data_IF_065468880611
#
_entry.id   IF_065468880611
#
_cell.length_a   1.000
_cell.length_b   1.000
_cell.length_c   1.000
_cell.angle_alpha   90.00
_cell.angle_beta   90.00
_cell.angle_gamma   90.00
#
_symmetry.space_group_name_H-M   'P 1'
#
loop_
_entity.id
_entity.type
_entity.pdbx_description
1 polymer ?
#
# COMPACT_ATOMS: atom_id res chain seq x y z
N UNK A 1 0.33 31.47 34.51
CA UNK A 1 -0.69 30.32 34.26
C UNK A 1 -0.44 30.27 32.57
N UNK A 2 0.69 30.29 31.69
CA UNK A 2 1.06 30.34 30.58
C UNK A 2 0.28 29.01 29.88
N UNK A 3 -0.63 29.67 28.85
CA UNK A 3 -1.39 28.50 27.75
C UNK A 3 0.02 28.71 27.05
N UNK A 4 0.32 27.44 26.73
CA UNK A 4 1.01 26.77 25.70
C UNK A 4 0.53 27.13 24.11
N UNK A 5 1.49 27.60 23.90
CA UNK A 5 1.42 28.33 22.52
C UNK A 5 0.83 27.31 21.32
N UNK A 6 -0.23 27.91 20.83
CA UNK A 6 -1.03 27.49 19.35
C UNK A 6 -0.48 27.29 18.36
N UNK A 7 0.81 28.09 18.37
CA UNK A 7 1.73 27.73 17.24
C UNK A 7 2.38 26.44 17.61
N UNK A 8 2.40 25.83 18.31
CA UNK A 8 3.73 24.61 18.77
C UNK A 8 2.26 23.47 17.98
N UNK A 9 1.23 23.48 18.58
CA UNK A 9 0.10 22.55 18.25
C UNK A 9 -0.03 22.63 16.89
N UNK A 10 -0.13 23.66 16.46
CA UNK A 10 -0.74 24.03 15.15
C UNK A 10 0.69 23.70 14.00
N UNK A 11 2.34 23.63 14.55
CA UNK A 11 3.54 23.26 14.02
C UNK A 11 3.36 21.16 13.99
N UNK A 12 2.80 20.76 14.75
CA UNK A 12 3.29 19.59 15.00
C UNK A 12 1.98 19.02 14.34
N UNK A 13 1.27 19.04 13.83
CA UNK A 13 -0.46 18.86 13.52
C UNK A 13 0.17 18.97 11.88
N UNK A 14 0.43 20.20 11.31
CA UNK A 14 1.05 20.40 10.08
C UNK A 14 2.10 19.26 9.63
N UNK A 15 2.91 19.09 10.56
CA UNK A 15 4.47 17.83 9.88
C UNK A 15 3.86 16.74 9.90
N UNK A 16 2.57 16.23 10.67
CA UNK A 16 1.99 14.92 10.34
C UNK A 16 1.05 14.96 9.09
N UNK A 17 0.51 15.71 8.85
CA UNK A 17 -0.77 15.64 8.05
C UNK A 17 1.25 16.03 6.37
N UNK A 18 1.96 16.47 6.67
CA UNK A 18 3.30 16.55 5.40
C UNK A 18 3.68 15.42 5.53
N UNK A 19 3.81 14.50 6.73
CA UNK A 19 4.52 12.90 6.42
C UNK A 19 3.45 11.82 6.20
N UNK A 20 2.48 11.93 6.19
CA UNK A 20 1.23 11.65 5.79
C UNK A 20 0.91 11.25 4.10
N UNK A 21 0.91 12.50 3.59
CA UNK A 21 0.40 13.59 2.23
C UNK A 21 2.23 12.64 1.34
N UNK A 22 3.54 13.15 1.89
CA UNK A 22 4.75 12.29 1.29
C UNK A 22 4.58 10.66 1.01
N UNK A 23 4.02 10.28 2.09
CA UNK A 23 3.64 8.34 2.22
C UNK A 23 3.04 8.09 0.91
N UNK A 24 2.19 9.12 1.25
CA UNK A 24 0.71 8.47 0.33
C UNK A 24 1.06 8.77 -1.45
N UNK A 25 1.55 9.72 -1.42
CA UNK A 25 2.40 10.33 -3.03
C UNK A 25 3.42 9.23 -3.27
N UNK A 26 4.22 8.99 -2.32
CA UNK A 26 4.75 7.66 -2.59
C UNK A 26 4.49 6.09 -2.95
N UNK A 27 3.36 6.00 -2.13
CA UNK A 27 2.37 4.82 -2.33
C UNK A 27 1.66 4.98 -3.63
N UNK A 28 0.94 5.94 -3.81
CA UNK A 28 0.02 5.98 -4.83
C UNK A 28 1.05 6.25 -6.44
N UNK A 29 2.34 6.77 -6.44
CA UNK A 29 3.18 6.26 -7.19
C UNK A 29 3.68 5.10 -7.59
N UNK A 30 4.00 4.57 -6.70
CA UNK A 30 5.05 3.41 -6.66
C UNK A 30 4.54 2.37 -7.22
N UNK A 31 2.96 2.29 -6.73
CA UNK A 31 1.54 1.41 -6.99
C UNK A 31 1.55 1.56 -8.55
N UNK A 32 1.09 2.56 -8.93
CA UNK A 32 0.99 3.29 -10.18
C UNK A 32 1.89 2.70 -11.22
N UNK A 33 3.05 2.50 -11.04
CA UNK A 33 4.64 1.99 -11.58
C UNK A 33 4.40 0.61 -11.95
N UNK A 34 3.95 -0.10 -10.39
CA UNK A 34 4.18 -1.65 -10.11
C UNK A 34 2.70 -2.06 -11.13
N UNK A 35 1.79 -1.50 -11.19
CA UNK A 35 0.46 -1.54 -12.16
C UNK A 35 0.78 -1.30 -13.88
N UNK A 36 1.27 -0.38 -14.09
CA UNK A 36 2.24 -0.17 -15.44
C UNK A 36 3.04 -1.64 -16.07
N UNK A 37 4.22 -2.08 -15.00
CA UNK A 37 4.87 -2.88 -15.46
C UNK A 37 3.70 -4.41 -15.42
N UNK A 38 2.44 -4.15 -14.47
CA UNK A 38 1.92 -5.68 -14.44
C UNK A 38 1.39 -5.50 -16.00
N UNK A 39 0.67 -4.85 -16.48
CA UNK A 39 -0.10 -4.57 -17.63
C UNK A 39 1.00 -4.65 -18.74
N UNK A 40 2.36 -4.15 -18.34
CA UNK A 40 3.21 -4.52 -19.88
C UNK A 40 3.38 -5.91 -20.02
N UNK A 41 3.87 -6.28 -18.79
CA UNK A 41 4.12 -8.09 -18.88
C UNK A 41 2.89 -8.77 -19.87
N UNK A 42 1.38 -8.30 -19.65
CA UNK A 42 0.27 -8.90 -20.48
C UNK A 42 0.39 -8.14 -21.89
N UNK A 43 0.79 -7.28 -22.46
CA UNK A 43 1.13 -6.59 -23.68
C UNK A 43 -0.42 -6.23 -24.17
N UNK A 44 -0.89 -5.09 -22.61
CA UNK A 44 -1.67 -4.00 -22.79
C UNK A 44 -1.77 -2.99 -23.93
N UNK A 45 -2.41 -2.42 -24.20
CA UNK A 45 -2.18 -1.17 -24.80
C UNK A 45 -2.43 -0.03 -23.82
N UNK A 46 -2.26 1.08 -24.42
CA UNK A 46 -2.33 2.59 -23.59
C UNK A 46 -2.92 2.64 -22.58
N UNK A 47 -4.27 2.17 -23.04
CA UNK A 47 -5.46 2.64 -22.06
C UNK A 47 -5.46 1.71 -20.96
N UNK A 48 -5.53 0.23 -20.91
CA UNK A 48 -4.77 -0.98 -19.88
C UNK A 48 -4.34 -0.23 -19.41
N UNK A 49 -2.72 0.00 -19.63
CA UNK A 49 -2.06 0.35 -18.56
C UNK A 49 -2.36 1.39 -18.14
N UNK A 50 -3.27 2.70 -18.60
CA UNK A 50 -3.53 3.35 -17.53
C UNK A 50 -4.78 3.19 -16.02
N UNK A 51 -5.54 2.35 -17.10
CA UNK A 51 -6.63 1.49 -16.02
C UNK A 51 -6.00 0.65 -15.35
N UNK A 52 -5.10 0.21 -15.30
CA UNK A 52 -4.55 -0.83 -14.29
C UNK A 52 -3.46 -0.29 -13.17
N UNK A 53 -2.76 0.66 -14.06
CA UNK A 53 -2.35 2.16 -13.17
C UNK A 53 -3.36 2.52 -12.16
N UNK A 54 -4.43 3.06 -12.61
CA UNK A 54 -5.26 3.48 -11.47
C UNK A 54 -6.08 2.95 -10.34
N UNK A 55 -6.27 1.37 -10.91
CA UNK A 55 -7.12 0.63 -10.13
C UNK A 55 -6.14 -0.03 -8.91
N UNK A 56 -4.68 -0.27 -9.51
CA UNK A 56 -3.96 -0.35 -8.46
C UNK A 56 -3.18 0.79 -7.52
N UNK A 57 -3.35 1.71 -7.92
CA UNK A 57 -2.89 2.58 -6.88
C UNK A 57 -4.02 3.14 -6.18
N UNK A 58 -5.61 3.12 -6.78
CA UNK A 58 -6.05 3.86 -5.81
C UNK A 58 -7.69 3.22 -5.41
N UNK A 59 -7.32 1.80 -6.28
CA UNK A 59 -8.48 0.72 -5.47
C UNK A 59 -8.29 0.60 -4.54
N UNK A 60 -7.55 -0.01 -3.73
CA UNK A 60 -7.24 -0.22 -2.31
C UNK A 60 -7.28 0.34 -1.11
N UNK A 61 -7.45 1.88 -1.41
CA UNK A 61 -7.80 3.06 -0.93
C UNK A 61 -9.23 3.41 -0.37
N UNK A 62 -9.68 3.30 -1.94
CA UNK A 62 -11.17 2.98 -2.51
C UNK A 62 -11.89 1.81 -1.56
N UNK A 63 -11.16 0.81 -2.02
CA UNK A 63 -12.18 -0.35 -0.97
C UNK A 63 -11.96 -0.24 0.93
N UNK A 64 -11.22 0.31 0.71
CA UNK A 64 -11.05 0.75 2.62
C UNK A 64 -11.98 1.37 2.92
N UNK A 65 -12.31 2.79 2.16
CA UNK A 65 -13.62 3.71 1.93
C UNK A 65 -14.45 3.36 2.02
N UNK A 66 -14.77 2.47 1.41
CA UNK A 66 -16.17 1.85 1.20
C UNK A 66 -16.36 0.87 2.46
N UNK A 67 -15.73 -0.07 2.90
CA UNK A 67 -16.12 -0.99 3.88
C UNK A 67 -15.89 -0.29 5.18
N UNK A 68 -15.01 1.06 5.42
CA UNK A 68 -14.70 1.98 6.76
C UNK A 68 -16.41 2.72 6.90
N UNK A 69 -16.87 3.32 5.70
CA UNK A 69 -18.23 4.18 5.47
C UNK A 69 -17.62 5.40 5.42
N UNK A 70 -16.46 5.68 5.22
CA UNK A 70 -15.61 6.89 5.04
C UNK A 70 -15.51 7.49 3.45
N UNK A 71 -17.00 8.27 3.42
CA UNK A 71 -17.15 9.19 2.31
C UNK A 71 -17.39 10.75 2.47
N UNK A 72 -16.22 11.20 1.73
CA UNK A 72 -16.63 11.34 -0.31
C UNK A 72 -15.36 10.36 -0.01
N UNK A 73 -15.25 9.49 -1.39
CA UNK A 73 -13.64 8.62 -1.36
C UNK A 73 -12.81 9.51 -1.30
N UNK A 74 -11.61 9.37 -1.00
CA UNK A 74 -10.16 10.15 -1.04
C UNK A 74 -9.73 10.93 -2.04
N UNK A 75 -9.80 10.01 -3.71
CA UNK A 75 -9.41 10.61 -4.69
C UNK A 75 -10.39 11.35 -5.52
N UNK A 76 -12.00 11.29 -4.78
CA UNK A 76 -13.04 11.62 -5.61
C UNK A 76 -12.82 13.24 -4.80
N UNK A 77 -11.89 13.44 -3.89
CA UNK A 77 -11.62 14.84 -3.64
C UNK A 77 -10.64 15.57 -3.86
N UNK A 78 -9.68 14.54 -4.22
CA UNK A 78 -8.20 15.61 -5.04
C UNK A 78 -8.21 14.47 -6.59
N UNK A 79 -8.51 15.13 -7.49
CA UNK A 79 -8.63 14.47 -8.91
C UNK A 79 -6.91 15.03 -9.28
N UNK A 80 -6.33 15.31 -8.78
CA UNK A 80 -4.53 15.34 -8.99
C UNK A 80 -4.32 14.25 -8.93
N UNK A 81 -4.81 13.40 -7.89
CA UNK A 81 -3.87 11.94 -7.70
C UNK A 81 -4.50 10.99 -8.95
N UNK A 82 -5.63 11.22 -9.75
CA UNK A 82 -5.94 10.69 -10.95
C UNK A 82 -4.72 11.17 -12.30
N UNK A 83 -4.52 12.48 -12.35
CA UNK A 83 -3.45 12.57 -12.96
C UNK A 83 -1.80 12.01 -12.64
N UNK A 84 -2.10 12.32 -11.61
CA UNK A 84 -0.36 11.77 -11.10
C UNK A 84 0.09 10.35 -11.41
N UNK A 85 -1.12 9.52 -11.09
CA UNK A 85 -1.46 8.13 -11.10
C UNK A 85 -0.70 7.68 -12.64
N UNK A 86 -2.60 8.02 -13.31
CA UNK A 86 -2.10 7.88 -15.18
C UNK A 86 -0.70 8.56 -15.37
N UNK A 87 0.17 9.49 -15.20
CA UNK A 87 1.11 10.27 -15.44
C UNK A 87 2.38 9.13 -15.24
N UNK A 88 2.31 8.88 -13.76
CA UNK A 88 3.57 8.01 -13.31
C UNK A 88 3.08 6.53 -14.52
N UNK A 89 1.92 5.85 -14.16
CA UNK A 89 1.85 4.61 -15.02
C UNK A 89 2.31 4.58 -16.62
N UNK A 90 1.81 5.91 -17.59
CA UNK A 90 2.21 6.34 -18.94
C UNK A 90 3.46 6.21 -18.70
N UNK A 91 4.49 7.11 -17.99
CA UNK A 91 5.76 7.05 -18.00
C UNK A 91 6.71 6.38 -17.66
N UNK A 92 5.89 5.55 -16.51
CA UNK A 92 6.72 3.59 -16.51
C UNK A 92 7.02 2.92 -17.60
N UNK A 93 5.75 3.28 -19.18
CA UNK A 93 6.02 2.24 -20.28
C UNK A 93 7.10 2.77 -21.06
N UNK A 94 7.38 4.24 -21.10
CA UNK A 94 8.68 4.87 -21.93
C UNK A 94 9.73 4.46 -20.98
N UNK A 95 10.36 4.41 -19.66
CA UNK A 95 11.01 4.11 -19.02
C UNK A 95 11.47 2.32 -18.69
N UNK A 96 10.53 1.80 -18.79
CA UNK A 96 10.36 0.42 -18.63
C UNK A 96 11.48 -0.59 -19.96
N UNK A 97 11.06 0.28 -21.03
CA UNK A 97 12.20 0.04 -22.07
C UNK A 97 13.32 -0.92 -21.92
N UNK A 98 14.01 0.56 -21.33
CA UNK A 98 15.52 0.79 -20.65
C UNK A 98 15.82 0.35 -19.93
N UNK A 99 15.04 -0.71 -18.84
CA UNK A 99 15.53 -0.84 -17.06
C UNK A 99 15.77 -2.93 -18.05
N UNK A 100 17.05 -3.21 -17.28
CA UNK A 100 17.04 -4.63 -17.34
C UNK A 100 16.46 -5.28 -16.24
N UNK A 101 16.26 -4.90 -15.12
CA UNK A 101 16.09 -5.74 -14.54
C UNK A 101 14.24 -5.23 -13.68
N UNK A 102 13.53 -5.39 -14.31
CA UNK A 102 11.87 -4.79 -14.14
C UNK A 102 10.89 -6.02 -13.28
N UNK A 103 11.87 -7.06 -13.00
CA UNK A 103 11.15 -8.04 -12.28
C UNK A 103 11.68 -7.40 -10.90
N UNK A 104 12.95 -6.99 -10.39
CA UNK A 104 12.92 -6.78 -9.14
C UNK A 104 12.78 -5.19 -9.04
N UNK A 105 12.59 -4.24 -9.77
CA UNK A 105 11.72 -3.33 -9.60
C UNK A 105 10.29 -3.37 -9.61
N UNK A 106 9.84 -3.72 -9.97
CA UNK A 106 8.11 -4.34 -9.99
C UNK A 106 8.26 -4.61 -8.40
N UNK A 107 8.80 -5.44 -7.77
CA UNK A 107 9.00 -6.27 -6.58
C UNK A 107 9.35 -4.95 -5.19
N UNK A 108 10.00 -4.12 -5.61
CA UNK A 108 10.57 -3.09 -4.73
C UNK A 108 9.28 -2.13 -4.47
N UNK A 109 8.63 -2.07 -5.81
CA UNK A 109 7.49 -0.50 -6.05
C UNK A 109 6.06 -1.27 -5.28
N UNK A 110 6.14 -2.62 -5.65
CA UNK A 110 4.64 -3.49 -4.59
C UNK A 110 5.04 -3.55 -3.69
N UNK A 111 5.98 -3.56 -3.09
CA UNK A 111 6.29 -3.62 -1.39
C UNK A 111 6.86 -1.96 -0.68
N UNK A 112 6.46 -0.83 -1.43
CA UNK A 112 7.09 0.13 -0.93
C UNK A 112 5.59 0.37 -0.63
N UNK A 113 4.74 0.07 -1.97
CA UNK A 113 3.21 0.39 -1.93
C UNK A 113 2.34 -0.57 -0.86
N UNK A 114 2.78 -1.75 -0.65
CA UNK A 114 1.88 -2.39 0.43
C UNK A 114 2.35 -2.40 1.90
N UNK A 115 3.36 -1.74 2.14
CA UNK A 115 4.16 -1.13 3.37
C UNK A 115 2.93 0.30 3.72
N UNK A 116 3.46 1.11 2.43
CA UNK A 116 2.76 2.51 2.77
C UNK A 116 1.16 2.15 2.85
N UNK A 117 0.58 1.34 2.11
CA UNK A 117 -0.94 1.65 2.01
C UNK A 117 -1.36 0.47 3.54
N UNK A 118 -0.98 0.02 3.70
CA UNK A 118 -1.30 -0.60 5.38
C UNK A 118 -1.12 0.48 6.27
N UNK A 119 -0.17 1.15 6.31
CA UNK A 119 0.39 2.31 7.19
C UNK A 119 -0.81 3.16 7.39
N UNK A 120 -1.12 3.64 6.00
CA UNK A 120 -2.38 4.88 5.84
C UNK A 120 -3.65 4.12 6.20
N UNK A 121 -3.45 2.70 5.64
CA UNK A 121 -5.02 2.32 6.04
C UNK A 121 -5.47 1.81 7.47
N UNK A 122 -3.98 1.95 8.47
CA UNK A 122 -4.42 1.73 9.85
C UNK A 122 -4.38 3.06 10.64
N UNK A 123 -3.60 4.67 9.63
CA UNK A 123 -4.23 5.50 10.64
C UNK A 123 -5.44 6.17 10.14
N UNK A 124 -5.71 5.93 9.21
CA UNK A 124 -7.17 6.11 8.89
C UNK A 124 -7.96 5.80 10.17
N UNK A 125 -7.78 4.41 10.17
CA UNK A 125 -9.08 3.55 10.80
C UNK A 125 -8.86 4.01 12.58
N UNK A 126 -7.38 4.38 12.60
CA UNK A 126 -7.01 5.02 14.10
C UNK A 126 -7.86 6.10 14.50
N UNK A 127 -8.02 7.06 13.17
CA UNK A 127 -8.23 8.21 13.47
C UNK A 127 -9.81 8.56 13.79
N UNK A 128 -10.92 7.71 12.69
CA UNK A 128 -12.17 7.37 13.26
C UNK A 128 -12.31 6.42 14.85
N UNK A 129 -11.42 5.92 15.02
CA UNK A 129 -11.46 5.90 16.61
C UNK A 129 -12.22 3.98 16.85
N UNK A 130 -11.88 3.67 15.30
CA UNK A 130 -11.96 2.21 15.35
C UNK A 130 -11.08 1.17 16.21
N UNK A 131 -11.83 -0.40 17.00
CA UNK A 131 -11.26 -1.00 17.30
C UNK A 131 -10.30 -1.58 16.97
N UNK A 132 -8.80 -1.76 17.61
CA UNK A 132 -7.99 -2.74 17.28
C UNK A 132 -7.43 -3.50 16.33
N UNK A 133 -9.09 -4.55 16.39
CA UNK A 133 -8.95 -5.26 15.15
C UNK A 133 -9.21 -4.65 14.07
N UNK A 134 -10.40 -3.83 13.92
CA UNK A 134 -10.82 -3.25 12.70
C UNK A 134 -9.11 -2.47 12.17
N UNK A 135 -8.36 -1.49 12.88
CA UNK A 135 -7.63 -0.98 12.55
C UNK A 135 -6.63 -1.90 11.59
N UNK A 136 -6.08 -2.95 11.92
CA UNK A 136 -5.02 -3.78 11.99
C UNK A 136 -5.99 -4.59 10.69
N UNK A 137 -7.22 -4.55 10.00
CA UNK A 137 -7.64 -5.33 9.18
C UNK A 137 -7.63 -4.38 7.84
N UNK A 138 -8.39 -2.83 8.56
CA UNK A 138 -8.08 -1.81 7.64
C UNK A 138 -6.96 -1.59 6.85
N UNK A 139 -5.85 -1.60 7.94
CA UNK A 139 -4.36 -1.44 7.30
C UNK A 139 -4.16 -2.67 6.15
N UNK A 140 -4.16 -3.81 6.45
CA UNK A 140 -3.93 -5.12 5.63
C UNK A 140 -4.97 -5.08 4.81
N UNK A 141 -6.01 -4.67 4.64
CA UNK A 141 -6.97 -4.56 3.08
C UNK A 141 -6.90 -3.30 2.59
N UNK A 142 -6.24 -2.27 2.96
CA UNK A 142 -5.86 -1.43 2.10
C UNK A 142 -4.67 -2.06 1.42
N UNK A 143 -3.50 -2.17 1.85
CA UNK A 143 -2.31 -2.59 1.44
C UNK A 143 -2.20 -3.55 0.40
N UNK A 144 -2.90 -4.61 0.68
CA UNK A 144 -3.30 -5.51 -0.34
C UNK A 144 -4.22 -6.19 -1.58
N UNK A 145 -5.17 -4.67 -1.38
CA UNK A 145 -6.56 -4.75 -2.29
C UNK A 145 -5.96 -4.51 -3.80
N UNK A 146 -5.53 -3.30 -3.56
CA UNK A 146 -4.53 -2.65 -5.20
C UNK A 146 -4.11 -3.71 -6.10
N UNK A 147 -3.03 -4.23 -5.64
CA UNK A 147 -2.47 -5.73 -5.87
C UNK A 147 -3.11 -6.80 -5.87
N UNK A 148 -4.46 -6.96 -5.37
CA UNK A 148 -5.16 -7.98 -5.94
C UNK A 148 -5.83 -7.56 -7.17
N UNK A 149 -6.70 -6.53 -6.56
CA UNK A 149 -7.27 -6.21 -8.15
C UNK A 149 -6.32 -5.97 -9.63
N UNK A 150 -5.14 -5.91 -9.30
CA UNK A 150 -4.26 -5.26 -10.65
C UNK A 150 -3.59 -7.13 -10.87
N UNK A 151 -3.40 -7.77 -10.02
CA UNK A 151 -3.24 -9.19 -10.42
C UNK A 151 -4.27 -9.75 -10.92
N UNK A 152 -5.75 -10.05 -10.71
CA UNK A 152 -7.20 -10.74 -11.15
C UNK A 152 -7.02 -9.62 -12.18
N UNK A 153 -7.21 -8.89 -12.92
CA UNK A 153 -7.30 -7.80 -14.25
C UNK A 153 -6.32 -8.32 -14.69
N UNK A 154 -4.76 -8.22 -14.31
CA UNK A 154 -3.86 -9.15 -15.32
C UNK A 154 -4.32 -10.80 -15.73
N UNK A 155 -5.29 -11.02 -15.25
CA UNK A 155 -5.29 -12.80 -15.46
C UNK A 155 -4.57 -13.46 -14.58
N UNK A 156 -3.70 -12.98 -13.27
CA UNK A 156 -2.92 -13.59 -12.48
C UNK A 156 -3.44 -13.99 -11.34
N UNK A 157 -2.80 -15.21 -10.51
CA UNK A 157 -2.94 -15.51 -9.59
C UNK A 157 -2.80 -14.08 -8.36
N UNK A 158 -3.01 -13.72 -7.32
CA UNK A 158 -2.72 -12.65 -6.76
C UNK A 158 -1.70 -13.19 -6.09
N UNK A 159 -0.55 -12.15 -5.97
CA UNK A 159 0.70 -12.25 -5.39
C UNK A 159 0.33 -12.74 -3.58
N UNK A 160 -0.46 -12.43 -2.77
CA UNK A 160 -0.98 -12.74 -1.60
C UNK A 160 -1.76 -13.95 -1.12
N UNK A 161 -2.20 -14.57 -2.44
CA UNK A 161 -2.27 -15.99 -2.39
C UNK A 161 -0.90 -16.86 -2.73
N UNK A 162 -0.20 -16.71 -3.26
CA UNK A 162 0.96 -17.48 -3.37
C UNK A 162 1.98 -17.71 -1.89
N UNK A 163 2.94 -18.60 -2.75
CA UNK A 163 3.57 -18.96 -1.71
C UNK A 163 4.75 -17.92 -0.36
N UNK A 164 4.63 -16.50 -0.58
CA UNK A 164 5.36 -15.50 -0.14
C UNK A 164 5.03 -14.74 0.94
N UNK A 165 5.88 -14.47 1.81
CA UNK A 165 5.31 -14.08 2.98
C UNK A 165 5.02 -12.24 2.37
N UNK A 166 3.14 -12.06 2.10
CA UNK A 166 3.40 -10.92 1.30
C UNK A 166 2.00 -10.27 2.94
N UNK A 167 1.03 -11.22 2.77
CA UNK A 167 0.14 -10.63 3.75
C UNK A 167 0.36 -10.58 5.34
N UNK A 168 1.33 -11.75 5.40
CA UNK A 168 2.56 -11.26 6.70
C UNK A 168 3.23 -10.04 7.34
N UNK A 169 3.80 -9.90 6.18
CA UNK A 169 4.70 -8.35 6.10
C UNK A 169 3.34 -7.41 6.49
N UNK A 170 2.21 -7.01 6.02
CA UNK A 170 1.04 -6.34 6.13
C UNK A 170 0.92 -6.31 7.68
N UNK A 171 0.40 -7.63 7.97
CA UNK A 171 -0.05 -7.67 9.46
C UNK A 171 1.43 -7.28 10.30
N UNK A 172 2.33 -7.79 10.33
CA UNK A 172 3.47 -7.33 11.00
C UNK A 172 3.49 -5.55 11.28
N UNK A 173 3.06 -5.34 10.10
CA UNK A 173 3.68 -3.90 9.85
C UNK A 173 2.35 -2.80 10.80
N UNK A 174 1.40 -3.69 10.67
CA UNK A 174 -0.07 -2.97 11.24
C UNK A 174 0.07 -3.34 12.47
N UNK A 175 0.37 -4.28 12.90
CA UNK A 175 0.63 -5.02 14.51
C UNK A 175 1.97 -4.05 14.90
N UNK A 176 3.16 -3.54 14.15
CA UNK A 176 3.99 -2.66 15.10
C UNK A 176 2.91 -1.23 14.80
N UNK A 177 2.86 -0.95 14.10
CA UNK A 177 2.14 -0.17 13.91
C UNK A 177 0.93 0.46 15.33
N UNK A 178 0.23 -0.19 15.14
CA UNK A 178 -0.92 -0.76 16.04
C UNK A 178 -0.20 -0.19 18.01
N UNK A 179 0.75 -1.17 18.09
CA UNK A 179 1.31 -1.16 19.16
C UNK A 179 2.55 0.59 19.53
N UNK A 180 2.72 0.77 18.71
CA UNK A 180 3.68 1.91 19.07
C UNK A 180 2.81 3.33 19.23
N UNK A 181 1.63 3.11 18.55
CA UNK A 181 0.48 4.31 18.55
C UNK A 181 0.35 4.19 20.13
N UNK A 182 -0.13 2.69 20.50
CA UNK A 182 -0.46 2.63 22.07
C UNK A 182 0.39 2.88 23.23
N UNK A 183 1.53 3.31 22.27
CA UNK A 183 2.80 3.19 23.45
C UNK A 183 2.96 4.72 23.78
N UNK A 184 1.47 5.46 22.57
CA UNK A 184 2.15 7.22 22.47
C UNK A 184 3.65 7.25 22.05
N UNK A 185 3.93 6.62 21.31
CA UNK A 185 5.39 6.81 20.08
C UNK A 185 5.00 8.14 19.16
N UNK A 186 6.05 9.33 19.04
CA UNK A 186 6.06 10.28 17.53
C UNK A 186 5.52 9.18 16.68
N UNK A 187 4.15 10.16 16.34
CA UNK A 187 3.64 9.47 14.94
C UNK A 187 4.68 9.49 13.78
N UNK A 188 5.49 10.72 13.76
CA UNK A 188 6.73 10.69 12.57
C UNK A 188 7.30 9.43 12.43
N UNK A 189 7.86 9.36 13.85
CA UNK A 189 8.77 8.41 14.56
C UNK A 189 8.13 6.63 14.17
N UNK A 190 6.73 6.57 14.26
CA UNK A 190 6.13 5.10 14.10
C UNK A 190 6.28 5.27 12.92
N UNK A 191 5.87 5.92 12.08
CA UNK A 191 5.50 5.66 10.69
C UNK A 191 7.21 5.38 9.76
N UNK A 192 8.05 5.91 10.63
CA UNK A 192 9.24 5.71 9.64
C UNK A 192 9.78 4.95 9.87
N UNK A 193 9.40 4.01 11.31
CA UNK A 193 10.34 2.56 11.89
C UNK A 193 9.27 1.53 11.34
N UNK A 194 7.74 2.10 10.88
CA UNK A 194 7.18 0.84 10.43
C UNK A 194 7.33 1.02 8.83
N UNK A 195 7.59 1.51 8.37
CA UNK A 195 7.75 1.69 6.80
C UNK A 195 9.40 1.16 6.28
N UNK A 196 10.22 1.61 7.09
CA UNK A 196 11.71 1.79 7.03
C UNK A 196 12.33 -0.52 7.50
N UNK A 197 11.66 -0.76 8.31
CA UNK A 197 11.41 -2.14 9.39
C UNK A 197 10.65 -2.89 8.24
N UNK A 198 9.20 -2.46 7.54
CA UNK A 198 8.17 -3.35 6.89
C UNK A 198 8.78 -3.63 5.55
N UNK A 199 9.41 -2.64 5.31
CA UNK A 199 9.86 -2.07 3.89
C UNK A 199 11.49 -3.19 3.71
N UNK A 200 12.39 -3.41 4.78
CA UNK A 200 13.49 -4.40 5.16
C UNK A 200 12.76 -6.05 5.37
N UNK A 201 11.62 -6.06 6.13
CA UNK A 201 11.57 -7.19 6.25
C UNK A 201 10.92 -7.74 4.84
N UNK A 202 10.17 -6.87 4.34
CA UNK A 202 9.58 -7.53 2.86
C UNK A 202 10.41 -8.54 1.81
N UNK A 203 11.30 -7.04 1.81
CA UNK A 203 13.00 -7.39 0.95
C UNK A 203 13.22 -8.26 1.35
N UNK A 204 13.77 -8.60 2.57
CA UNK A 204 14.35 -9.73 3.05
C UNK A 204 13.62 -11.10 2.94
N UNK A 205 12.31 -10.89 2.82
CA UNK A 205 11.50 -12.38 2.87
C UNK A 205 11.67 -13.15 1.43
N UNK A 206 12.02 -11.55 0.00
CA UNK A 206 12.01 -11.77 -1.03
C UNK A 206 12.98 -12.57 -1.47
N UNK A 207 13.95 -11.66 -0.72
CA UNK A 207 15.13 -12.33 -0.86
C UNK A 207 16.15 -14.09 -0.69
N UNK A 208 15.37 -14.34 0.76
CA UNK A 208 15.23 -15.53 1.23
C UNK A 208 14.94 -16.72 1.40
N UNK A 209 13.34 -16.28 0.08
CA UNK A 209 12.49 -16.98 -0.39
C UNK A 209 11.44 -17.96 0.55
N UNK A 210 11.29 -16.94 1.94
CA UNK A 210 10.75 -17.24 2.60
C UNK A 210 9.04 -17.83 2.60
N UNK A 211 8.45 -18.32 2.73
CA UNK A 211 7.58 -19.32 2.29
C UNK A 211 6.61 -19.75 3.51
N UNK A 212 5.25 -19.61 3.53
CA UNK A 212 4.32 -20.00 4.54
C UNK A 212 4.18 -21.79 4.25
N UNK A 213 4.14 -22.49 5.06
CA UNK A 213 3.37 -23.81 4.64
C UNK A 213 2.02 -23.89 4.26
N UNK A 214 1.76 -25.05 3.20
CA UNK A 214 0.82 -24.83 2.22
C UNK A 214 0.33 -26.19 2.79
N UNK A 215 -1.27 -25.70 3.05
CA UNK A 215 -2.40 -26.88 3.40
C UNK A 215 -2.64 -27.50 2.29
N UNK A 216 -2.29 -28.83 1.92
CA UNK A 216 -2.56 -29.72 0.94
C UNK A 216 -3.80 -30.67 1.29
N UNK A 217 -4.87 -31.23 0.97
CA UNK A 217 -5.50 -31.72 0.91
C UNK A 217 -5.64 -32.62 -0.20
N UNK A 218 -5.48 -33.90 -0.02
CA UNK A 218 -5.48 -34.99 -1.07
C UNK A 218 -7.02 -35.54 -0.79
N UNK A 219 -7.95 -35.21 -1.27
CA UNK A 219 -9.18 -36.23 -1.35
C UNK A 219 -9.41 -36.80 -2.65
N UNK A 220 -9.53 -37.94 -3.12
CA UNK A 220 -9.33 -39.11 -4.06
C UNK A 220 -11.71 -38.52 -3.74
N UNK A 221 -11.83 -37.62 -4.92
CA UNK A 221 -13.18 -38.04 -5.53
C UNK A 221 -13.44 -39.29 -6.11
N UNK A 222 -14.05 -40.33 -5.57
CA UNK A 222 -13.97 -41.81 -6.90
C UNK A 222 -15.74 -41.39 -7.44
#
# INVERSE_FOLDING_TARGET
MLLPSTSLLDSFQLSQLTTMLVIYLIAITAEAMSGALAAGRRNMDIFGVAVIAFVTALGGGTIRDMVLGHYPIGWTQHPEYVYLVIGAGLLTTVIARHMRHLKQVFLLLDAMGLIAFSLIGCSVALEHGYQRVVVIMAGMLTGISGGIVRDVLCNQVPVVFRRELYASVSLAVCLLYWLLSAWNVNHDLTIAVCFAGGLAFRLLAIRLKWRLPVFSYQERWE
#
